data_IF_507254601090
#
_entry.id   IF_507254601090
#
_cell.length_a   1.000
_cell.length_b   1.000
_cell.length_c   1.000
_cell.angle_alpha   90.00
_cell.angle_beta   90.00
_cell.angle_gamma   90.00
#
_symmetry.space_group_name_H-M   'P 1'
#
loop_
_entity.id
_entity.type
_entity.pdbx_description
1 polymer ?
#
# COMPACT_ATOMS: atom_id res chain seq x y z
N UNK A 1 62.60 -29.59 -20.15
CA UNK A 1 61.57 -29.10 -19.27
C UNK A 1 60.64 -28.75 -20.11
N UNK A 2 59.84 -29.07 -20.72
CA UNK A 2 58.07 -28.91 -21.92
C UNK A 2 57.23 -28.13 -20.83
N UNK A 3 57.68 -26.96 -21.11
CA UNK A 3 55.90 -26.47 -20.39
C UNK A 3 55.14 -26.75 -21.61
N UNK A 4 54.22 -27.17 -20.93
CA UNK A 4 52.79 -27.59 -21.57
C UNK A 4 51.90 -26.32 -21.45
N UNK A 5 52.25 -25.07 -22.55
CA UNK A 5 51.61 -23.87 -22.52
C UNK A 5 50.11 -23.95 -22.77
N UNK A 6 49.89 -25.01 -23.64
CA UNK A 6 48.25 -25.53 -23.35
C UNK A 6 47.79 -25.46 -22.54
N UNK A 7 48.20 -26.41 -21.49
CA UNK A 7 47.38 -26.85 -20.39
C UNK A 7 47.61 -25.51 -19.45
N UNK A 8 48.28 -24.72 -18.95
CA UNK A 8 48.70 -23.62 -18.46
C UNK A 8 47.27 -22.56 -19.05
N UNK A 9 47.13 -22.26 -20.35
CA UNK A 9 46.39 -21.55 -21.08
C UNK A 9 44.56 -22.20 -21.05
N UNK A 10 44.40 -23.36 -20.37
CA UNK A 10 43.22 -23.94 -20.39
C UNK A 10 42.90 -24.07 -18.89
N UNK A 11 43.93 -23.68 -17.84
CA UNK A 11 43.38 -23.78 -16.39
C UNK A 11 43.24 -22.22 -16.29
N UNK A 12 43.59 -21.48 -17.00
CA UNK A 12 43.53 -19.76 -16.35
C UNK A 12 42.24 -19.56 -17.18
N UNK A 13 41.89 -20.09 -18.83
CA UNK A 13 40.46 -19.97 -19.17
C UNK A 13 39.18 -20.44 -18.17
N UNK A 14 39.67 -21.79 -17.61
CA UNK A 14 38.53 -22.25 -16.43
C UNK A 14 38.42 -21.55 -15.39
N UNK A 15 39.74 -20.95 -15.05
CA UNK A 15 39.48 -20.08 -13.60
C UNK A 15 39.19 -18.51 -13.80
N UNK A 16 38.93 -18.06 -15.33
CA UNK A 16 38.55 -16.69 -15.78
C UNK A 16 36.81 -17.33 -15.60
N UNK A 17 36.47 -17.72 -16.29
CA UNK A 17 35.29 -18.68 -16.58
C UNK A 17 34.25 -19.10 -15.10
N UNK A 18 35.24 -19.40 -14.25
CA UNK A 18 34.57 -19.86 -12.70
C UNK A 18 34.59 -18.31 -11.95
N UNK A 19 35.54 -16.77 -12.49
CA UNK A 19 35.04 -15.92 -11.40
C UNK A 19 34.37 -15.01 -11.60
N UNK A 20 33.85 -15.54 -13.50
CA UNK A 20 33.05 -14.49 -14.22
C UNK A 20 31.66 -14.89 -14.16
N UNK A 21 31.70 -16.42 -13.61
CA UNK A 21 30.34 -17.29 -13.24
C UNK A 21 30.13 -17.24 -11.79
N UNK A 22 30.60 -16.57 -11.48
CA UNK A 22 30.03 -16.66 -9.66
C UNK A 22 29.69 -14.97 -9.82
N UNK A 23 29.96 -14.16 -9.64
CA UNK A 23 30.19 -12.92 -10.26
C UNK A 23 28.77 -12.40 -10.45
N UNK A 24 27.90 -13.36 -11.94
CA UNK A 24 27.16 -13.36 -12.93
C UNK A 24 26.14 -13.82 -11.67
N UNK A 25 26.42 -14.99 -11.27
CA UNK A 25 25.22 -15.93 -10.31
C UNK A 25 25.09 -14.80 -9.26
N UNK A 26 26.10 -14.08 -8.65
CA UNK A 26 25.51 -13.16 -7.72
C UNK A 26 24.84 -12.29 -7.46
N UNK A 27 24.86 -11.43 -8.47
CA UNK A 27 24.26 -10.14 -9.04
C UNK A 27 23.11 -11.25 -9.35
N UNK A 28 22.83 -11.95 -10.00
CA UNK A 28 21.68 -12.52 -10.28
C UNK A 28 20.92 -12.66 -9.30
N UNK A 29 21.37 -13.51 -8.03
CA UNK A 29 20.87 -13.39 -7.00
C UNK A 29 20.37 -12.40 -6.06
N UNK A 30 21.62 -11.23 -6.17
CA UNK A 30 21.33 -10.04 -5.49
C UNK A 30 19.64 -9.21 -6.48
N UNK A 31 19.63 -9.03 -7.27
CA UNK A 31 18.68 -8.91 -8.58
C UNK A 31 17.05 -9.74 -8.12
N UNK A 32 17.17 -10.85 -7.93
CA UNK A 32 16.29 -11.37 -7.44
C UNK A 32 15.67 -11.13 -6.18
N UNK A 33 16.37 -10.79 -4.99
CA UNK A 33 16.05 -10.78 -3.93
C UNK A 33 15.57 -9.37 -3.64
N UNK A 34 16.02 -8.26 -4.59
CA UNK A 34 15.66 -6.63 -4.50
C UNK A 34 14.37 -6.74 -5.17
N UNK A 35 14.03 -7.43 -6.30
CA UNK A 35 12.44 -7.47 -6.51
C UNK A 35 11.54 -8.18 -6.06
N UNK A 36 12.31 -9.02 -5.05
CA UNK A 36 10.88 -9.60 -4.44
C UNK A 36 10.89 -8.68 -3.18
N UNK A 37 11.58 -8.00 -2.29
CA UNK A 37 11.79 -6.75 -1.43
C UNK A 37 10.51 -6.25 -1.73
N UNK A 38 10.75 -5.18 -2.85
CA UNK A 38 10.25 -4.51 -3.81
C UNK A 38 8.81 -4.81 -3.49
N UNK A 39 8.21 -5.71 -4.36
CA UNK A 39 6.74 -6.14 -4.65
C UNK A 39 5.98 -6.35 -2.62
N UNK A 40 7.35 -7.21 -1.97
CA UNK A 40 6.52 -7.05 -0.41
C UNK A 40 6.07 -5.84 0.11
N UNK A 41 7.33 -4.99 -0.32
CA UNK A 41 6.76 -3.38 0.36
C UNK A 41 5.94 -2.70 -0.07
N UNK A 42 5.57 -3.08 -1.22
CA UNK A 42 4.72 -2.03 -1.66
C UNK A 42 3.18 -3.03 -1.63
N UNK A 43 3.04 -4.48 -1.50
CA UNK A 43 1.90 -5.00 -0.73
C UNK A 43 1.44 -4.38 0.63
N UNK A 44 2.51 -4.62 1.54
CA UNK A 44 2.41 -3.51 2.60
C UNK A 44 1.65 -2.13 2.49
N UNK A 45 2.48 -1.46 2.45
CA UNK A 45 2.49 -0.31 1.91
C UNK A 45 0.15 0.23 1.39
N UNK A 46 0.08 -1.02 0.43
CA UNK A 46 -0.92 -0.92 -0.23
C UNK A 46 -2.21 -1.48 0.55
N UNK A 47 -2.03 -2.35 1.49
CA UNK A 47 -2.58 -2.95 2.82
C UNK A 47 -2.78 -2.06 3.78
N UNK A 48 -1.53 -1.09 4.68
CA UNK A 48 -1.73 -0.22 5.03
C UNK A 48 -2.85 0.88 4.57
N UNK A 49 -2.24 1.31 3.37
CA UNK A 49 -3.07 2.63 2.42
C UNK A 49 -4.67 2.26 2.82
N UNK A 50 -5.14 1.10 2.59
CA UNK A 50 -6.68 0.57 2.32
C UNK A 50 -7.15 0.48 3.45
N UNK A 51 -6.25 -0.15 5.26
CA UNK A 51 -6.99 0.18 6.30
C UNK A 51 -6.60 1.42 6.66
N UNK A 52 -5.97 2.81 6.51
CA UNK A 52 -6.22 4.09 6.97
C UNK A 52 -7.50 4.12 6.69
N UNK A 53 -7.42 4.43 5.21
CA UNK A 53 -8.67 4.39 4.63
C UNK A 53 -9.87 4.17 5.08
N UNK A 54 -10.25 3.61 5.18
CA UNK A 54 -11.36 2.18 5.36
C UNK A 54 -11.66 3.08 7.12
N UNK A 55 -10.48 3.07 7.98
CA UNK A 55 -10.77 3.97 8.93
C UNK A 55 -11.45 4.94 9.40
N UNK A 56 -10.89 5.82 8.27
CA UNK A 56 -11.04 7.52 7.66
C UNK A 56 -12.83 7.58 7.22
N UNK A 57 -13.13 6.40 6.81
CA UNK A 57 -14.83 6.24 6.32
C UNK A 57 -15.28 6.27 7.66
N UNK A 58 -14.55 4.86 8.44
CA UNK A 58 -15.47 4.76 9.78
C UNK A 58 -15.70 6.03 10.81
N UNK A 59 -14.66 6.90 10.55
CA UNK A 59 -14.58 8.36 11.40
C UNK A 59 -15.69 8.99 11.00
N UNK A 60 -16.30 9.30 9.02
CA UNK A 60 -17.03 9.82 8.56
C UNK A 60 -18.35 9.49 9.16
N UNK A 61 -18.42 8.24 9.09
CA UNK A 61 -19.43 7.72 9.80
C UNK A 61 -19.91 8.36 11.11
N UNK A 62 -19.17 8.29 11.78
CA UNK A 62 -19.13 8.86 13.16
C UNK A 62 -19.07 9.78 13.33
N UNK A 63 -18.74 10.69 12.71
CA UNK A 63 -18.80 12.35 12.67
C UNK A 63 -20.25 13.05 11.86
N UNK A 64 -20.82 12.15 11.16
CA UNK A 64 -22.49 12.23 10.39
C UNK A 64 -23.36 11.41 11.97
N UNK A 65 -23.10 10.95 12.82
CA UNK A 65 -23.52 10.45 13.82
C UNK A 65 -23.62 11.54 15.06
N UNK A 66 -22.95 12.16 15.42
CA UNK A 66 -22.67 12.85 16.45
C UNK A 66 -22.28 14.39 16.34
N UNK A 67 -22.63 14.86 14.93
CA UNK A 67 -22.20 16.28 14.66
C UNK A 67 -20.71 16.83 15.00
N UNK A 68 -19.61 15.47 15.23
CA UNK A 68 -18.85 15.94 16.23
C UNK A 68 -17.42 16.21 14.93
N UNK A 69 -17.26 17.75 14.64
CA UNK A 69 -16.36 17.91 13.75
C UNK A 69 -14.69 17.67 14.13
N UNK A 70 -13.87 17.10 13.76
CA UNK A 70 -12.83 16.71 14.30
C UNK A 70 -11.59 16.57 12.91
N UNK A 71 -10.48 16.83 12.89
CA UNK A 71 -9.71 17.21 12.45
C UNK A 71 -9.18 15.35 11.29
N UNK A 72 -9.05 15.24 10.42
CA UNK A 72 -8.81 14.07 9.73
C UNK A 72 -6.85 13.66 10.00
N UNK A 73 -6.36 12.90 10.70
CA UNK A 73 -5.01 12.36 10.63
C UNK A 73 -4.52 11.90 9.26
N UNK A 74 -3.64 12.52 8.70
CA UNK A 74 -2.96 12.24 7.51
C UNK A 74 -1.74 11.42 7.90
N UNK A 75 -0.66 11.46 9.02
CA UNK A 75 0.24 11.14 9.43
C UNK A 75 1.61 9.78 8.52
N UNK A 76 0.02 8.97 8.13
CA UNK A 76 0.65 8.13 7.57
C UNK A 76 0.57 7.95 5.93
N UNK A 77 -0.17 9.16 5.08
CA UNK A 77 0.28 9.70 3.53
C UNK A 77 1.73 10.16 3.77
N UNK A 78 1.76 11.27 4.88
CA UNK A 78 2.97 12.00 4.62
C UNK A 78 3.95 11.49 4.82
N UNK A 79 4.18 10.20 6.52
CA UNK A 79 4.88 9.80 6.08
C UNK A 79 5.60 8.44 5.25
N UNK A 80 4.68 8.26 3.95
CA UNK A 80 4.52 7.77 2.99
C UNK A 80 5.55 8.21 1.68
N UNK A 81 5.14 9.78 1.90
CA UNK A 81 5.85 10.90 0.82
C UNK A 81 7.28 10.55 1.31
N UNK A 82 7.22 11.12 2.88
CA UNK A 82 8.88 11.26 3.37
C UNK A 82 10.02 10.45 3.12
N UNK A 83 9.49 9.46 3.34
CA UNK A 83 10.31 7.99 2.89
C UNK A 83 10.45 7.75 1.79
N UNK A 84 9.75 8.49 0.81
CA UNK A 84 10.10 8.19 -0.67
C UNK A 84 9.35 6.67 -1.16
N UNK A 85 8.62 5.91 -0.13
CA UNK A 85 7.98 4.65 -0.99
C UNK A 85 6.91 4.77 -1.94
N UNK A 86 6.51 5.96 -2.16
CA UNK A 86 5.62 6.50 -2.66
C UNK A 86 5.60 5.95 -4.55
N UNK A 87 7.17 6.18 -4.71
CA UNK A 87 7.49 5.87 -6.06
C UNK A 87 6.84 3.87 -6.40
N UNK A 88 6.75 3.29 -5.16
CA UNK A 88 6.53 2.10 -5.38
C UNK A 88 4.97 1.95 -5.65
N UNK A 89 4.22 3.10 -5.85
CA UNK A 89 2.74 3.17 -6.15
C UNK A 89 2.79 2.88 -7.64
N UNK A 90 1.45 2.87 -8.19
CA UNK A 90 1.18 3.10 -9.79
C UNK A 90 0.78 4.31 -9.68
N UNK A 91 1.18 4.93 -11.04
CA UNK A 91 0.84 6.44 -10.78
C UNK A 91 -0.58 6.95 -10.86
N UNK A 92 -1.40 6.31 -11.33
CA UNK A 92 -2.95 6.80 -11.22
C UNK A 92 -3.51 6.39 -9.58
N UNK A 93 -2.89 5.01 -8.90
CA UNK A 93 -3.14 5.11 -7.53
C UNK A 93 -2.91 5.92 -6.73
N UNK A 94 -1.38 6.20 -6.96
CA UNK A 94 -0.74 7.70 -6.16
C UNK A 94 -1.30 9.03 -6.47
N UNK A 95 -1.54 9.17 -7.76
CA UNK A 95 -2.82 10.67 -7.87
C UNK A 95 -4.02 10.55 -6.81
N UNK A 96 -4.62 9.30 -7.20
CA UNK A 96 -6.35 9.52 -6.45
C UNK A 96 -5.89 9.46 -5.13
N UNK A 97 -4.82 8.97 -4.62
CA UNK A 97 -4.54 9.18 -2.85
C UNK A 97 -3.88 10.27 -2.57
N UNK A 98 -3.31 10.93 -3.33
CA UNK A 98 -2.48 12.24 -3.31
C UNK A 98 -3.58 13.36 -3.10
N UNK A 99 -4.81 13.27 -4.47
CA UNK A 99 -5.94 13.73 -4.27
C UNK A 99 -6.79 13.82 -2.76
N UNK A 100 -7.05 12.57 -2.23
CA UNK A 100 -8.03 12.00 -0.83
C UNK A 100 -7.12 13.13 0.04
N UNK A 101 -5.87 12.63 0.49
CA UNK A 101 -5.27 13.32 1.14
C UNK A 101 -4.92 15.02 1.50
N UNK A 102 -5.06 15.37 0.34
CA UNK A 102 -5.23 16.86 -0.01
C UNK A 102 -6.44 17.14 0.29
N UNK A 103 -7.55 16.56 0.15
CA UNK A 103 -9.10 16.78 0.51
C UNK A 103 -9.01 16.62 2.12
N UNK A 104 -8.53 16.17 2.84
CA UNK A 104 -8.65 15.63 4.18
C UNK A 104 -7.70 16.96 4.92
N UNK A 105 -6.48 17.41 4.00
CA UNK A 105 -5.78 18.18 4.33
C UNK A 105 -6.55 19.72 4.44
N UNK A 106 -7.19 20.08 3.47
CA UNK A 106 -7.99 21.09 3.16
C UNK A 106 -9.34 21.50 3.76
N UNK A 107 -10.01 19.99 4.51
CA UNK A 107 -11.06 20.42 5.01
C UNK A 107 -10.26 20.71 6.84
N UNK A 108 -9.11 20.06 7.22
CA UNK A 108 -8.54 20.53 8.32
C UNK A 108 -8.08 21.81 8.52
N UNK A 109 -7.44 21.96 7.52
CA UNK A 109 -7.42 23.95 7.16
C UNK A 109 -8.74 24.77 7.47
N UNK A 110 -9.85 24.25 6.76
CA UNK A 110 -10.96 25.22 6.95
C UNK A 110 -11.94 24.96 8.63
N UNK A 111 -11.63 23.96 9.06
CA UNK A 111 -12.06 23.57 10.35
C UNK A 111 -11.02 24.31 11.28
N UNK A 112 -9.64 24.04 11.02
CA UNK A 112 -8.56 25.47 12.11
C UNK A 112 -8.75 26.81 11.74
N UNK A 113 -8.69 27.73 10.20
CA UNK A 113 -8.99 28.24 10.19
C UNK A 113 -10.29 29.51 10.53
N UNK A 114 -11.43 28.69 11.23
CA UNK A 114 -12.22 29.05 11.49
C UNK A 114 -12.54 28.95 12.60
N UNK A 115 -11.38 28.34 13.72
CA UNK A 115 -11.57 27.73 15.40
C UNK A 115 -12.37 29.00 15.89
N UNK A 116 -12.29 30.65 14.95
CA UNK A 116 -12.93 31.72 16.15
C UNK A 116 -14.29 32.19 15.66
N UNK A 117 -14.57 31.59 14.62
CA UNK A 117 -16.02 31.97 13.54
C UNK A 117 -17.15 30.88 13.61
N UNK A 118 -18.03 31.06 14.02
CA UNK A 118 -19.65 30.31 13.75
C UNK A 118 -19.10 29.50 12.49
N UNK A 119 -18.46 28.19 12.47
CA UNK A 119 -18.58 27.88 10.64
C UNK A 119 -20.20 27.20 10.67
N UNK A 120 -20.37 27.83 9.33
CA UNK A 120 -21.61 26.93 8.83
C UNK A 120 -21.21 25.47 8.97
N UNK A 121 -22.28 24.72 9.42
CA UNK A 121 -22.10 23.34 9.67
C UNK A 121 -22.43 22.95 8.20
N UNK A 122 -23.51 23.12 7.92
CA UNK A 122 -23.33 23.11 6.15
C UNK A 122 -22.29 22.44 4.98
N UNK A 123 -21.66 23.71 5.38
CA UNK A 123 -20.12 23.47 4.79
C UNK A 123 -18.95 22.78 5.44
N UNK A 124 -19.03 22.28 6.28
CA UNK A 124 -18.18 21.38 6.87
C UNK A 124 -18.91 19.77 6.49
N UNK A 125 -20.39 19.77 6.33
CA UNK A 125 -20.56 18.53 6.37
C UNK A 125 -20.71 18.07 4.49
N UNK A 126 -20.78 19.53 3.67
CA UNK A 126 -20.17 19.03 2.16
C UNK A 126 -18.65 18.54 2.36
N UNK A 127 -18.02 19.20 3.18
CA UNK A 127 -16.64 19.17 2.66
C UNK A 127 -16.64 17.10 3.34
N UNK A 128 -16.75 17.10 4.33
CA UNK A 128 -16.83 15.96 4.57
C UNK A 128 -17.30 14.87 3.71
N UNK A 129 -18.37 15.30 2.91
CA UNK A 129 -18.96 14.04 1.53
C UNK A 129 -17.96 13.98 0.82
N UNK A 130 -17.34 15.57 0.64
CA UNK A 130 -16.33 15.23 -0.81
C UNK A 130 -15.00 14.43 -0.27
N UNK A 131 -14.77 14.46 0.89
CA UNK A 131 -13.67 13.43 1.57
C UNK A 131 -14.19 12.16 1.79
N UNK A 132 -15.08 11.61 2.04
CA UNK A 132 -16.29 10.40 1.69
C UNK A 132 -15.75 9.93 -0.42
N UNK A 133 -16.47 10.68 -0.69
CA UNK A 133 -16.54 10.59 -2.36
C UNK A 133 -14.83 10.22 -2.84
N UNK A 134 -13.89 10.62 -2.11
CA UNK A 134 -12.18 10.46 -2.58
C UNK A 134 -11.83 9.70 -2.09
N UNK A 135 -12.00 9.54 -0.94
CA UNK A 135 -11.96 8.00 -0.35
C UNK A 135 -11.92 6.44 -1.04
N UNK A 136 -13.59 6.82 -1.22
CA UNK A 136 -14.12 5.48 -2.09
C UNK A 136 -13.47 5.37 -3.19
N UNK A 137 -13.28 6.33 -3.82
CA UNK A 137 -12.16 6.21 -5.22
C UNK A 137 -11.41 5.52 -5.06
N UNK A 138 -10.37 6.30 -4.37
CA UNK A 138 -8.99 5.62 -3.70
C UNK A 138 -9.46 4.26 -3.25
N UNK A 139 -10.29 3.61 -2.51
CA UNK A 139 -10.68 2.14 -2.25
C UNK A 139 -10.83 1.28 -2.83
N UNK A 140 -11.73 1.88 -4.46
CA UNK A 140 -12.01 0.50 -5.74
C UNK A 140 -10.57 1.02 -6.33
N UNK A 141 -9.60 1.76 -6.56
CA UNK A 141 -8.14 1.69 -6.76
C UNK A 141 -7.53 1.06 -6.44
N UNK A 142 -7.47 0.67 -4.97
CA UNK A 142 -6.90 -0.21 -4.14
C UNK A 142 -7.35 -1.27 -4.88
N UNK A 143 -8.69 -1.81 -4.41
CA UNK A 143 -9.17 -2.63 -4.93
C UNK A 143 -8.95 -3.50 -6.20
N UNK A 144 -8.63 -2.86 -6.53
CA UNK A 144 -8.23 -3.24 -8.46
C UNK A 144 -6.68 -3.43 -8.34
N UNK A 145 -5.83 -3.46 -7.39
CA UNK A 145 -4.53 -3.73 -7.85
C UNK A 145 -4.57 -5.23 -7.26
N UNK A 146 -3.39 -5.48 -8.18
CA UNK A 146 -3.06 -7.20 -8.26
C UNK A 146 -3.08 -8.08 -6.78
N UNK A 147 -1.95 -6.97 -6.14
CA UNK A 147 -1.84 -7.50 -5.02
C UNK A 147 -3.02 -7.36 -3.88
N UNK A 148 -3.81 -6.96 -3.70
CA UNK A 148 -5.35 -7.48 -3.19
C UNK A 148 -5.91 -8.60 -3.64
N UNK A 149 -6.22 -8.72 -5.14
CA UNK A 149 -6.78 -9.29 -5.93
C UNK A 149 -6.62 -11.01 -5.43
N UNK A 150 -4.96 -10.83 -5.54
CA UNK A 150 -4.32 -11.94 -5.30
C UNK A 150 -4.19 -12.42 -3.27
N UNK A 151 -4.17 -11.50 -2.70
CA UNK A 151 -4.33 -11.63 -1.18
C UNK A 151 -5.88 -12.28 -0.91
N UNK A 152 -7.03 -11.51 -1.95
CA UNK A 152 -8.43 -12.78 -1.39
C UNK A 152 -8.36 -13.39 -2.23
N UNK A 153 -7.92 -14.31 -3.73
CA UNK A 153 -7.67 -15.29 -4.06
C UNK A 153 -7.35 -16.25 -3.12
N UNK A 154 -5.52 -16.07 -2.60
CA UNK A 154 -5.38 -16.84 -1.69
C UNK A 154 -6.13 -17.11 -0.25
N UNK A 155 -7.15 -16.59 0.28
CA UNK A 155 -7.94 -16.39 1.04
C UNK A 155 -9.17 -17.92 0.95
N UNK A 156 -9.56 -17.50 -0.75
CA UNK A 156 -10.43 -18.86 -1.02
C UNK A 156 -10.24 -20.16 -1.29
N UNK A 157 -9.10 -20.37 -1.50
CA UNK A 157 -8.45 -22.07 -1.33
C UNK A 157 -8.20 -22.49 -0.61
N UNK A 158 -8.84 -21.95 0.73
CA UNK A 158 -9.44 -22.99 2.51
C UNK A 158 -10.54 -23.92 1.79
N UNK A 159 -10.62 -25.15 1.86
CA UNK A 159 -11.31 -26.05 1.88
C UNK A 159 -12.97 -25.63 2.67
N UNK A 160 -13.70 -24.71 2.08
CA UNK A 160 -15.05 -24.71 3.19
C UNK A 160 -15.69 -23.46 2.65
N UNK A 161 -15.28 -22.07 1.72
CA UNK A 161 -16.03 -21.15 1.51
C UNK A 161 -16.97 -21.38 0.41
N UNK A 162 -18.09 -21.82 0.95
CA UNK A 162 -19.64 -21.27 0.07
C UNK A 162 -20.33 -20.23 -0.06
N UNK A 163 -20.41 -19.93 -1.67
CA UNK A 163 -20.66 -18.89 -2.42
C UNK A 163 -21.15 -17.52 -0.99
N UNK A 164 -20.60 -16.49 -1.07
CA UNK A 164 -21.10 -15.40 -0.48
C UNK A 164 -20.87 -14.42 -1.85
N UNK A 165 -22.62 -13.47 -1.86
CA UNK A 165 -22.77 -12.76 -2.92
C UNK A 165 -22.34 -11.44 -2.54
N UNK A 166 -21.99 -10.64 -3.66
CA UNK A 166 -21.30 -9.64 -3.97
C UNK A 166 -21.46 -8.05 -2.87
N UNK A 167 -22.11 -8.06 -2.04
CA UNK A 167 -22.13 -6.89 -1.01
C UNK A 167 -21.34 -7.15 0.09
N UNK A 168 -20.28 -8.07 0.14
CA UNK A 168 -19.35 -7.69 0.65
C UNK A 168 -18.15 -8.01 1.14
N UNK A 169 -17.65 -6.72 0.38
CA UNK A 169 -16.27 -5.82 -0.06
C UNK A 169 -15.58 -5.79 1.32
N UNK A 170 -16.40 -4.64 1.80
CA UNK A 170 -16.22 -4.27 2.64
C UNK A 170 -15.62 -5.00 3.94
N UNK A 171 -16.58 -6.27 4.03
CA UNK A 171 -16.25 -7.08 5.45
C UNK A 171 -15.24 -8.17 5.29
N UNK A 172 -14.96 -8.31 3.93
CA UNK A 172 -13.74 -9.12 3.41
C UNK A 172 -12.49 -7.97 4.11
N UNK A 173 -12.69 -6.86 3.53
CA UNK A 173 -11.28 -6.23 3.47
C UNK A 173 -11.05 -6.25 5.53
N UNK A 174 -12.12 -6.31 6.52
CA UNK A 174 -12.40 -6.03 7.70
C UNK A 174 -11.64 -7.69 8.61
N UNK A 175 -11.36 -8.65 7.60
CA UNK A 175 -11.18 -9.93 7.79
C UNK A 175 -10.01 -10.48 8.16
N UNK A 176 -9.01 -9.83 6.86
CA UNK A 176 -7.85 -9.73 6.56
C UNK A 176 -6.89 -8.81 7.61
N UNK A 177 -7.54 -8.00 7.55
CA UNK A 177 -6.86 -6.57 8.50
C UNK A 177 -6.98 -7.45 9.98
N UNK A 178 -8.05 -7.73 10.39
CA UNK A 178 -7.86 -8.60 12.04
C UNK A 178 -7.21 -9.86 12.10
N UNK A 179 -6.88 -10.64 10.78
CA UNK A 179 -5.86 -11.82 10.67
C UNK A 179 -4.30 -11.49 11.12
N UNK A 180 -3.82 -10.69 10.02
CA UNK A 180 -3.19 -10.17 9.80
C UNK A 180 -2.34 -9.29 11.29
N UNK A 181 -3.50 -8.74 11.82
CA UNK A 181 -3.30 -8.19 13.26
C UNK A 181 -2.47 -9.22 14.57
N UNK A 182 -3.77 -10.40 14.57
CA UNK A 182 -3.18 -11.40 15.24
C UNK A 182 -1.74 -12.12 15.11
N UNK A 183 -1.36 -12.08 13.91
CA UNK A 183 -0.08 -12.98 13.43
C UNK A 183 0.90 -11.40 13.27
N UNK A 184 0.91 -10.69 13.77
CA UNK A 184 1.64 -9.77 14.19
C UNK A 184 2.18 -9.28 15.47
N UNK A 185 0.85 -9.79 16.11
CA UNK A 185 0.80 -9.86 17.80
C UNK A 185 1.53 -10.91 18.68
N UNK A 186 1.37 -12.44 17.72
CA UNK A 186 2.22 -13.78 18.06
C UNK A 186 3.59 -13.86 17.52
#
# INVERSE_FOLDING_TARGET
MTIVWDQLIVENILLAGIIVGSIYLEQWGHRRSQISEEKESRRRIIMYLADDLQKRLNFIDETHQYSDYKPFFTDMWDAIILTGKHVLLRSELFQSLQRTYSWMKYYNSELDGNSGKALDEKVLKDLVEDVRKSINRSLNKLNETEEIKNSLEDHKIGPGATNVSSNNTANIAKGIINQVKEELEA
#
